data_IF_161279960228
#
_entry.id   IF_161279960228
#
_cell.length_a   1.000
_cell.length_b   1.000
_cell.length_c   1.000
_cell.angle_alpha   90.00
_cell.angle_beta   90.00
_cell.angle_gamma   90.00
#
_symmetry.space_group_name_H-M   'P 1'
#
loop_
_entity.id
_entity.type
_entity.pdbx_description
1 polymer ?
#
# COMPACT_ATOMS: atom_id res chain seq x y z
N UNK A 1 -34.90 -37.41 -34.17
CA UNK A 1 -34.36 -36.16 -34.32
C UNK A 1 -35.22 -34.95 -34.27
N UNK A 2 -34.86 -34.84 -32.39
CA UNK A 2 -35.93 -34.43 -31.56
C UNK A 2 -35.21 -32.98 -31.71
N UNK A 3 -35.57 -31.80 -32.16
CA UNK A 3 -35.24 -30.44 -31.58
C UNK A 3 -36.18 -29.56 -31.01
N UNK A 4 -36.13 -29.89 -29.83
CA UNK A 4 -37.22 -28.94 -29.07
C UNK A 4 -36.37 -27.40 -28.34
N UNK A 5 -36.89 -26.60 -29.18
CA UNK A 5 -36.64 -25.09 -28.21
C UNK A 5 -37.27 -24.49 -27.19
N UNK A 6 -36.86 -24.66 -26.67
CA UNK A 6 -37.49 -24.44 -25.13
C UNK A 6 -37.32 -22.82 -24.97
N UNK A 7 -38.36 -21.98 -24.55
CA UNK A 7 -38.06 -20.53 -23.99
C UNK A 7 -36.31 -20.37 -23.26
N UNK A 8 -35.59 -19.55 -23.79
CA UNK A 8 -34.18 -18.91 -22.42
C UNK A 8 -35.34 -18.19 -21.30
N UNK A 9 -36.38 -19.08 -20.16
CA UNK A 9 -36.62 -18.60 -18.75
C UNK A 9 -35.47 -17.25 -18.71
N UNK A 10 -35.78 -16.41 -19.23
CA UNK A 10 -35.44 -15.00 -18.49
C UNK A 10 -35.85 -14.47 -17.19
N UNK A 11 -35.13 -15.25 -15.94
CA UNK A 11 -35.01 -15.39 -14.65
C UNK A 11 -34.95 -13.96 -14.35
N UNK A 12 -36.15 -13.08 -14.28
CA UNK A 12 -35.86 -11.56 -13.84
C UNK A 12 -34.71 -11.64 -12.40
N UNK A 13 -34.10 -10.21 -13.19
CA UNK A 13 -32.95 -9.94 -11.98
C UNK A 13 -33.41 -9.09 -10.94
N UNK A 14 -34.26 -9.39 -10.28
CA UNK A 14 -34.75 -9.01 -8.70
C UNK A 14 -33.60 -9.34 -8.13
N UNK A 15 -32.20 -8.35 -7.80
CA UNK A 15 -31.46 -7.88 -7.10
C UNK A 15 -29.86 -7.65 -7.15
N UNK A 16 -29.89 -7.11 -8.31
CA UNK A 16 -28.27 -6.30 -8.88
C UNK A 16 -28.41 -5.18 -7.95
N UNK A 17 -27.84 -4.99 -7.08
CA UNK A 17 -27.16 -3.41 -6.24
C UNK A 17 -27.38 -2.49 -7.48
N UNK A 18 -27.70 -1.05 -7.61
CA UNK A 18 -27.74 -0.05 -8.20
C UNK A 18 -26.25 0.43 -8.96
N UNK A 19 -26.10 0.30 -9.85
CA UNK A 19 -24.37 0.48 -10.14
C UNK A 19 -24.19 2.09 -9.99
N UNK A 20 -24.11 2.86 -8.63
CA UNK A 20 -23.85 4.26 -8.72
C UNK A 20 -22.21 4.07 -8.10
N UNK A 21 -21.57 5.33 -8.34
CA UNK A 21 -20.50 5.77 -7.78
C UNK A 21 -20.32 4.99 -5.77
N UNK A 22 -19.29 4.57 -5.44
CA UNK A 22 -19.62 4.06 -4.08
C UNK A 22 -18.43 5.42 -3.04
N UNK A 23 -18.53 4.62 -1.87
CA UNK A 23 -17.55 5.82 -1.38
C UNK A 23 -16.49 4.47 -0.53
N UNK A 24 -15.04 4.57 -0.57
CA UNK A 24 -13.60 3.76 0.33
C UNK A 24 -13.00 4.36 0.78
N UNK A 25 -13.03 3.84 2.64
CA UNK A 25 -12.19 3.95 3.50
C UNK A 25 -11.49 3.25 3.48
N UNK A 26 -10.46 4.11 3.24
CA UNK A 26 -8.73 3.38 3.34
C UNK A 26 -8.14 4.17 4.45
N UNK A 27 -7.49 2.68 5.28
CA UNK A 27 -7.01 3.10 6.30
C UNK A 27 -5.34 2.36 6.62
N UNK A 28 -4.33 3.34 6.26
CA UNK A 28 -3.15 2.36 6.15
C UNK A 28 -2.42 2.86 6.93
N UNK A 29 -1.80 1.99 8.22
CA UNK A 29 -0.56 2.20 8.92
C UNK A 29 0.54 1.81 8.87
N UNK A 30 1.47 2.66 9.33
CA UNK A 30 3.00 2.32 8.30
C UNK A 30 3.87 2.07 9.60
N UNK A 31 3.55 3.66 10.61
CA UNK A 31 4.01 3.42 11.96
C UNK A 31 3.47 3.07 13.02
N UNK A 32 4.13 2.45 13.76
CA UNK A 32 3.39 2.18 14.86
C UNK A 32 4.09 2.79 16.08
N UNK A 33 3.32 2.99 17.35
CA UNK A 33 3.82 3.66 18.57
C UNK A 33 4.28 2.33 19.50
N UNK A 34 5.27 2.59 19.33
CA UNK A 34 5.45 0.51 20.88
C UNK A 34 7.10 -0.06 20.10
N UNK A 35 6.69 -1.09 20.21
CA UNK A 35 8.25 -2.37 19.76
C UNK A 35 7.38 -2.80 18.11
N UNK A 36 6.24 -2.65 17.47
CA UNK A 36 5.95 -3.40 16.65
C UNK A 36 6.92 -2.48 15.35
N UNK A 37 7.45 -3.35 14.52
CA UNK A 37 8.07 -2.64 13.49
C UNK A 37 7.31 -2.42 12.34
N UNK A 38 7.75 -0.90 11.83
CA UNK A 38 6.80 -0.36 10.99
C UNK A 38 6.47 -1.29 9.62
N UNK A 39 5.45 -0.89 8.77
CA UNK A 39 5.36 -1.55 7.72
C UNK A 39 5.60 -1.02 6.51
N UNK A 40 7.07 -1.47 6.03
CA UNK A 40 7.28 -0.58 4.44
C UNK A 40 6.24 -1.28 3.60
N UNK A 41 5.64 -0.89 2.80
CA UNK A 41 5.27 -0.86 1.91
C UNK A 41 3.90 -0.36 2.04
N UNK A 42 3.33 -0.39 3.14
CA UNK A 42 1.94 0.69 3.57
C UNK A 42 1.73 1.84 3.02
N UNK A 43 2.31 2.82 1.98
CA UNK A 43 2.29 3.70 1.21
C UNK A 43 1.95 3.28 0.00
N UNK A 44 2.44 2.56 -0.44
CA UNK A 44 1.93 1.63 -1.70
C UNK A 44 0.96 0.96 -1.63
N UNK A 45 0.62 0.48 -0.48
CA UNK A 45 -1.11 -0.21 -0.42
C UNK A 45 -1.98 0.78 -0.58
N UNK A 46 -1.70 1.84 -0.08
CA UNK A 46 -2.63 2.80 0.45
C UNK A 46 -2.47 3.44 -0.90
N UNK A 47 -1.77 4.29 -1.87
CA UNK A 47 -1.70 4.46 -3.53
C UNK A 47 -2.65 3.52 -3.93
N UNK A 48 -2.27 2.29 -4.40
CA UNK A 48 -2.35 0.79 -4.71
C UNK A 48 -4.15 0.82 -4.90
N UNK A 49 -4.91 0.79 -3.45
CA UNK A 49 -6.12 0.87 -3.26
C UNK A 49 -6.82 1.98 -3.54
N UNK A 50 -6.24 3.29 -3.27
CA UNK A 50 -6.72 5.05 -3.64
C UNK A 50 -7.24 4.74 -5.74
N UNK A 51 -5.71 4.46 -6.12
CA UNK A 51 -6.24 4.86 -7.33
C UNK A 51 -6.85 3.75 -8.33
N UNK A 52 -7.26 2.41 -7.20
CA UNK A 52 -7.82 1.51 -7.91
C UNK A 52 -9.36 1.24 -7.59
N UNK A 53 -9.83 2.25 -6.59
CA UNK A 53 -11.31 2.98 -6.37
C UNK A 53 -11.63 4.00 -7.25
N UNK A 54 -10.79 4.78 -7.55
CA UNK A 54 -11.08 6.23 -8.31
C UNK A 54 -10.66 5.56 -9.33
N UNK A 55 -10.48 4.95 -10.11
CA UNK A 55 -10.87 4.28 -11.83
C UNK A 55 -12.13 3.75 -12.02
N UNK A 56 -13.04 3.63 -10.63
CA UNK A 56 -13.93 2.81 -10.49
C UNK A 56 -14.88 3.65 -10.18
N UNK A 57 -14.41 5.01 -9.97
CA UNK A 57 -15.62 6.05 -10.05
C UNK A 57 -15.60 5.96 -8.40
N UNK A 58 -15.09 5.76 -7.73
CA UNK A 58 -15.48 5.65 -5.93
C UNK A 58 -15.27 6.87 -5.55
N UNK A 59 -15.34 7.37 -4.53
CA UNK A 59 -14.44 8.96 -3.50
C UNK A 59 -14.05 8.13 -2.55
N UNK A 60 -12.52 8.40 -2.69
CA UNK A 60 -11.67 7.78 -1.51
C UNK A 60 -11.45 8.97 -0.09
N UNK A 61 -11.25 8.18 0.88
CA UNK A 61 -11.04 8.86 2.21
C UNK A 61 -10.08 8.21 3.17
N UNK A 62 -9.43 8.86 3.68
CA UNK A 62 -8.85 10.41 3.31
C UNK A 62 -8.10 10.76 2.62
N UNK A 63 -8.31 11.79 1.49
CA UNK A 63 -8.39 11.98 0.36
C UNK A 63 -6.37 11.83 -0.07
N UNK A 64 -6.06 11.85 0.93
CA UNK A 64 -4.42 12.06 1.09
C UNK A 64 -4.14 10.68 1.79
N UNK A 65 -2.60 9.81 1.92
CA UNK A 65 -2.55 9.49 3.28
C UNK A 65 -2.11 9.84 4.73
N UNK A 66 -2.85 9.42 5.46
CA UNK A 66 -3.02 9.75 6.91
C UNK A 66 -1.58 8.87 7.37
N UNK A 67 -0.61 9.57 8.31
CA UNK A 67 0.60 8.78 8.93
C UNK A 67 0.21 8.19 10.13
N UNK A 68 -0.59 8.99 11.04
CA UNK A 68 -1.11 8.74 12.34
C UNK A 68 -2.65 8.08 12.56
N UNK A 69 -2.92 7.12 12.71
CA UNK A 69 -4.10 6.53 13.00
C UNK A 69 -4.26 5.79 14.38
N UNK A 70 -5.16 7.35 15.20
CA UNK A 70 -5.67 6.48 16.47
C UNK A 70 -7.21 6.04 16.66
N UNK A 71 -8.47 5.39 17.43
CA UNK A 71 -9.65 5.32 17.59
C UNK A 71 -10.65 6.45 17.23
N UNK A 72 -10.26 7.39 17.48
CA UNK A 72 -11.17 8.30 17.42
C UNK A 72 -10.84 9.00 15.64
N UNK A 73 -9.59 9.61 15.53
CA UNK A 73 -9.45 9.29 13.82
C UNK A 73 -9.89 8.84 12.93
N UNK A 74 -9.97 7.10 13.74
CA UNK A 74 -10.81 5.86 12.30
C UNK A 74 -12.19 6.67 12.49
N UNK A 75 -12.86 6.79 13.68
CA UNK A 75 -14.46 6.80 13.61
C UNK A 75 -14.86 8.50 13.23
N UNK A 76 -14.06 9.58 13.32
CA UNK A 76 -14.03 11.20 12.07
C UNK A 76 -13.65 10.76 10.86
N UNK A 77 -13.05 9.68 10.28
CA UNK A 77 -12.98 9.55 9.14
C UNK A 77 -14.22 8.62 8.48
N UNK A 78 -14.76 7.84 9.26
CA UNK A 78 -15.90 7.21 9.05
C UNK A 78 -17.09 8.18 8.73
N UNK A 79 -17.08 8.80 9.63
CA UNK A 79 -18.28 9.78 9.69
C UNK A 79 -18.38 10.87 8.30
N UNK A 80 -16.72 10.71 8.24
CA UNK A 80 -16.74 11.98 6.40
C UNK A 80 -17.00 11.29 5.60
N UNK A 81 -16.38 10.00 5.43
CA UNK A 81 -16.85 8.52 4.42
C UNK A 81 -18.44 8.26 4.67
N UNK A 82 -19.32 8.65 5.57
CA UNK A 82 -20.44 8.43 4.92
C UNK A 82 -21.04 9.72 4.92
N UNK A 83 -20.73 10.84 4.94
CA UNK A 83 -21.18 12.19 4.52
C UNK A 83 -21.65 12.20 2.79
N UNK A 84 -21.45 12.05 1.68
CA UNK A 84 -21.62 11.56 0.80
C UNK A 84 -22.88 11.14 0.38
N UNK A 85 -23.14 9.84 1.36
CA UNK A 85 -24.56 9.27 1.10
C UNK A 85 -25.19 9.99 1.48
N UNK A 86 -25.43 11.26 2.35
CA UNK A 86 -26.60 11.86 2.97
C UNK A 86 -26.54 13.09 2.11
N UNK A 87 -25.85 13.89 1.37
CA UNK A 87 -25.80 14.95 1.16
C UNK A 87 -25.47 15.00 -0.51
N UNK A 88 -25.06 13.87 -0.83
CA UNK A 88 -25.19 13.76 -2.64
C UNK A 88 -26.02 12.47 -3.26
N UNK A 89 -26.62 13.01 -4.30
CA UNK A 89 -27.77 11.72 -4.77
C UNK A 89 -27.07 10.98 -5.97
N UNK A 90 -25.45 11.06 -6.26
CA UNK A 90 -24.88 9.95 -6.92
C UNK A 90 -24.52 8.93 -6.06
N UNK A 91 -23.83 9.20 -4.90
CA UNK A 91 -23.52 8.32 -3.75
C UNK A 91 -24.49 7.47 -3.07
N UNK A 92 -25.85 8.12 -3.34
CA UNK A 92 -27.03 7.73 -2.16
C UNK A 92 -27.36 6.06 -2.46
N UNK A 93 -26.61 5.04 -3.05
CA UNK A 93 -27.12 3.56 -3.58
C UNK A 93 -25.67 3.16 -3.51
N UNK A 94 -24.58 3.72 -3.40
CA UNK A 94 -23.11 3.18 -3.52
C UNK A 94 -22.99 1.89 -2.92
N UNK A 95 -21.71 1.21 -3.21
CA UNK A 95 -21.12 0.82 -1.98
C UNK A 95 -20.38 1.25 -1.40
N UNK A 96 -20.22 1.26 -0.29
CA UNK A 96 -19.43 1.39 0.76
C UNK A 96 -18.14 0.44 1.31
N UNK A 97 -17.20 0.96 0.85
CA UNK A 97 -15.54 -0.06 0.45
C UNK A 97 -14.97 0.41 2.35
N UNK A 98 -14.45 -0.53 3.14
CA UNK A 98 -13.53 -0.32 4.29
C UNK A 98 -12.43 -1.29 3.64
N UNK A 99 -11.29 -0.26 3.37
CA UNK A 99 -9.82 -1.23 3.69
C UNK A 99 -8.64 -0.77 4.81
N UNK A 100 -8.74 -2.02 5.86
CA UNK A 100 -7.17 -2.10 6.08
C UNK A 100 -6.05 -2.46 5.75
N UNK A 101 -5.00 -1.88 5.87
CA UNK A 101 -3.50 -2.26 5.36
C UNK A 101 -2.85 -1.54 7.09
N UNK A 102 -2.59 -2.68 7.75
CA UNK A 102 -1.83 -2.46 9.45
C UNK A 102 -1.65 -4.10 9.99
N UNK A 103 -0.67 -4.01 11.30
CA UNK A 103 -0.74 -5.21 11.84
C UNK A 103 -2.25 -5.29 12.51
N UNK A 104 -1.93 -6.63 12.75
CA UNK A 104 -3.32 -7.03 13.41
C UNK A 104 -2.97 -8.52 14.16
N UNK A 105 -3.95 -8.92 15.22
CA UNK A 105 -3.57 -10.17 16.35
C UNK A 105 -4.58 -10.44 16.46
N UNK A 106 -5.03 -11.52 17.22
CA UNK A 106 -6.22 -11.85 17.99
C UNK A 106 -7.34 -11.22 18.72
N UNK A 107 -6.57 -9.82 19.00
CA UNK A 107 -6.94 -8.39 19.93
C UNK A 107 -7.79 -7.40 18.87
N UNK A 108 -7.20 -7.97 17.55
CA UNK A 108 -7.76 -7.17 16.60
C UNK A 108 -6.72 -6.41 15.64
N UNK A 109 -7.25 -4.80 15.29
CA UNK A 109 -6.59 -4.00 14.02
C UNK A 109 -5.53 -2.87 15.23
N UNK A 110 -4.05 -3.22 14.80
CA UNK A 110 -3.41 -2.52 15.47
C UNK A 110 -3.56 -0.72 15.04
N UNK A 111 -3.61 0.07 15.62
CA UNK A 111 -3.20 1.02 15.53
C UNK A 111 -2.14 2.10 15.62
N UNK A 112 -1.94 3.40 15.23
CA UNK A 112 -0.62 3.99 15.33
C UNK A 112 -0.51 4.04 16.57
N UNK A 113 -1.03 4.44 17.64
CA UNK A 113 -1.04 4.80 18.89
C UNK A 113 -0.51 3.07 19.71
N UNK A 114 -0.35 2.18 18.88
CA UNK A 114 0.19 1.09 19.64
C UNK A 114 -1.36 0.02 20.07
N UNK A 115 -2.40 0.99 20.19
CA UNK A 115 -3.57 0.27 20.81
C UNK A 115 -4.00 -0.93 19.70
N UNK A 116 -5.17 -1.38 20.15
CA UNK A 116 -6.06 -1.98 19.13
C UNK A 116 -7.73 -2.16 19.22
N UNK A 117 -8.07 -2.00 17.79
CA UNK A 117 -9.48 -1.55 17.60
C UNK A 117 -9.81 -3.36 17.19
N UNK A 118 -10.46 -3.65 18.33
CA UNK A 118 -11.57 -5.18 18.24
C UNK A 118 -12.05 -5.11 17.49
N UNK A 119 -12.32 -6.13 16.94
CA UNK A 119 -13.24 -6.19 15.99
C UNK A 119 -14.79 -6.36 15.93
N UNK A 120 -15.35 -6.24 17.09
CA UNK A 120 -16.40 -6.24 17.97
C UNK A 120 -16.62 -4.81 18.25
N UNK A 121 -15.68 -3.88 18.24
CA UNK A 121 -15.69 -2.19 18.21
C UNK A 121 -16.16 -1.75 17.04
N UNK A 122 -15.20 -2.06 16.26
CA UNK A 122 -15.33 -2.00 14.66
C UNK A 122 -16.92 -2.21 14.25
N UNK A 123 -17.38 -3.28 14.77
CA UNK A 123 -18.66 -4.05 14.41
C UNK A 123 -20.00 -2.87 14.83
N UNK A 124 -19.54 -2.16 16.22
CA UNK A 124 -20.37 -1.72 16.76
C UNK A 124 -20.42 -0.35 16.37
N UNK A 125 -19.08 0.52 16.31
CA UNK A 125 -19.06 1.44 14.94
C UNK A 125 -19.73 1.64 13.82
N UNK A 126 -19.23 0.56 13.03
CA UNK A 126 -20.31 0.55 12.05
C UNK A 126 -22.05 0.40 11.69
N UNK A 127 -22.07 0.12 13.00
CA UNK A 127 -23.64 -0.05 13.56
C UNK A 127 -24.51 0.98 13.69
N UNK A 128 -23.84 2.00 14.20
CA UNK A 128 -24.01 3.10 14.29
C UNK A 128 -24.10 4.23 13.09
N UNK A 129 -23.75 3.93 12.22
CA UNK A 129 -23.99 4.26 10.62
C UNK A 129 -25.46 3.88 10.07
N UNK A 130 -26.31 4.69 10.54
CA UNK A 130 -27.56 4.18 10.04
C UNK A 130 -27.68 4.30 8.55
N UNK A 131 -26.82 5.33 8.03
CA UNK A 131 -26.56 5.35 6.31
C UNK A 131 -26.05 3.61 5.79
N UNK A 132 -25.73 2.68 6.46
CA UNK A 132 -24.87 2.00 5.83
C UNK A 132 -25.55 0.73 5.96
N UNK A 133 -26.65 1.17 6.92
CA UNK A 133 -27.57 -0.43 7.00
C UNK A 133 -28.37 -1.06 5.86
N UNK A 134 -28.25 -0.82 4.53
CA UNK A 134 -28.92 -1.12 3.81
C UNK A 134 -28.07 -1.24 2.39
N UNK A 135 -26.90 -1.11 2.27
CA UNK A 135 -26.04 -0.66 1.65
C UNK A 135 -24.93 -1.84 1.60
N UNK A 136 -24.45 -2.26 0.04
CA UNK A 136 -23.67 -2.97 -0.10
C UNK A 136 -21.83 -2.84 0.79
N UNK A 137 -21.67 -3.30 1.57
CA UNK A 137 -20.68 -3.02 2.36
C UNK A 137 -19.74 -4.21 1.80
N UNK A 138 -18.04 -3.80 1.88
CA UNK A 138 -16.95 -4.47 1.65
C UNK A 138 -15.61 -4.28 2.17
N UNK A 139 -15.23 -5.46 3.44
CA UNK A 139 -14.60 -5.12 3.97
C UNK A 139 -13.35 -6.22 3.78
N UNK A 140 -12.24 -4.95 3.47
CA UNK A 140 -10.85 -5.34 3.01
C UNK A 140 -9.79 -5.26 4.12
N UNK A 141 -9.17 -6.71 4.53
CA UNK A 141 -8.50 -6.55 5.99
C UNK A 141 -7.16 -7.07 5.25
N UNK A 142 -5.90 -6.52 5.47
CA UNK A 142 -4.44 -6.67 5.77
C UNK A 142 -4.03 -6.48 6.86
N UNK A 143 -3.96 -7.48 7.68
CA UNK A 143 -3.88 -7.42 8.77
C UNK A 143 -1.88 -8.52 8.98
N UNK A 144 -0.92 -7.72 9.05
CA UNK A 144 0.09 -8.66 9.34
C UNK A 144 0.41 -8.87 10.61
N UNK A 145 0.81 -10.34 10.91
CA UNK A 145 1.49 -9.96 12.60
C UNK A 145 2.88 -9.65 12.23
N UNK A 146 3.24 -8.24 13.26
CA UNK A 146 4.47 -8.24 13.09
C UNK A 146 5.22 -8.99 13.89
N UNK A 147 7.16 -8.76 13.66
CA UNK A 147 7.71 -9.94 13.50
C UNK A 147 7.68 -10.60 15.45
N UNK A 148 7.06 -9.66 16.36
CA UNK A 148 7.43 -10.28 17.13
C UNK A 148 5.66 -11.26 18.19
N UNK A 149 4.96 -11.45 16.90
CA UNK A 149 3.61 -11.92 17.76
C UNK A 149 3.79 -13.81 17.33
N UNK A 150 4.15 -14.03 18.81
CA UNK A 150 4.50 -15.13 19.33
C UNK A 150 3.25 -16.18 19.14
N UNK A 151 2.10 -15.59 18.77
CA UNK A 151 0.81 -16.52 19.36
C UNK A 151 0.80 -17.18 17.77
N UNK A 152 -0.15 -18.32 17.79
CA UNK A 152 -0.35 -19.00 16.89
C UNK A 152 -1.52 -18.38 15.76
N UNK A 153 -2.20 -17.68 16.64
CA UNK A 153 -3.72 -17.05 16.41
C UNK A 153 -4.04 -15.79 15.58
N UNK A 154 -3.81 -15.51 14.83
CA UNK A 154 -4.37 -14.25 13.67
C UNK A 154 -5.91 -13.63 14.34
N UNK A 155 -5.85 -12.49 14.11
CA UNK A 155 -7.01 -11.89 14.33
C UNK A 155 -8.04 -13.03 14.09
N UNK A 156 -9.45 -13.27 15.06
CA UNK A 156 -10.39 -13.94 14.83
C UNK A 156 -11.22 -13.58 14.40
N UNK A 157 -10.82 -13.96 12.79
CA UNK A 157 -12.10 -13.44 12.06
C UNK A 157 -13.53 -14.34 12.58
N UNK A 158 -13.53 -15.40 13.01
CA UNK A 158 -14.70 -16.15 13.61
C UNK A 158 -15.71 -15.70 14.43
N UNK A 159 -14.92 -14.80 15.01
CA UNK A 159 -16.04 -13.76 15.48
C UNK A 159 -16.63 -12.81 14.66
N UNK A 160 -16.58 -12.98 13.49
CA UNK A 160 -17.74 -12.45 12.64
C UNK A 160 -18.92 -13.06 12.11
N UNK A 161 -18.95 -14.44 12.87
CA UNK A 161 -20.19 -14.91 12.70
C UNK A 161 -21.28 -14.11 12.42
N UNK A 162 -22.03 -13.61 11.29
CA UNK A 162 -22.86 -12.59 10.97
C UNK A 162 -24.14 -14.16 11.24
N UNK A 163 -25.27 -14.00 12.15
CA UNK A 163 -26.35 -14.75 11.80
C UNK A 163 -27.26 -14.03 11.28
N UNK A 164 -27.74 -14.69 10.37
CA UNK A 164 -28.40 -13.89 8.78
C UNK A 164 -29.93 -14.32 9.21
N UNK A 165 -30.32 -13.44 10.17
CA UNK A 165 -32.11 -13.21 10.25
C UNK A 165 -32.77 -11.95 10.31
N UNK A 166 -31.99 -10.78 10.38
CA UNK A 166 -32.69 -9.78 10.32
C UNK A 166 -32.60 -8.25 9.51
N UNK A 167 -33.38 -7.93 8.24
CA UNK A 167 -33.24 -6.51 8.14
C UNK A 167 -32.34 -5.26 8.66
N UNK A 168 -32.37 -5.02 10.33
CA UNK A 168 -31.91 -4.67 11.13
C UNK A 168 -30.38 -4.75 11.63
N UNK A 169 -29.34 -5.79 11.08
CA UNK A 169 -28.77 -6.53 11.36
C UNK A 169 -27.62 -5.08 10.82
N UNK A 170 -26.68 -4.65 11.41
CA UNK A 170 -25.43 -3.57 10.32
C UNK A 170 -24.80 -4.30 9.79
N UNK A 171 -24.73 -5.72 9.68
CA UNK A 171 -23.81 -6.28 8.83
C UNK A 171 -24.66 -7.04 8.14
N UNK A 172 -25.93 -6.85 7.93
CA UNK A 172 -26.63 -7.39 6.63
C UNK A 172 -26.11 -6.41 5.48
N UNK A 173 -26.03 -6.81 4.15
CA UNK A 173 -24.81 -6.58 3.24
C UNK A 173 -23.90 -6.21 3.07
N UNK A 174 -23.20 -7.44 4.04
CA UNK A 174 -21.55 -7.05 4.08
C UNK A 174 -20.51 -8.23 3.79
N UNK A 175 -20.08 -8.06 2.78
CA UNK A 175 -18.37 -9.22 2.77
C UNK A 175 -17.19 -8.97 2.93
N UNK A 176 -17.00 -9.47 3.71
CA UNK A 176 -15.40 -9.61 4.49
C UNK A 176 -14.14 -10.23 3.51
N UNK A 177 -13.40 -9.55 3.11
CA UNK A 177 -12.19 -10.04 2.29
C UNK A 177 -10.99 -10.00 3.18
N UNK A 178 -10.31 -10.64 3.69
CA UNK A 178 -9.22 -10.63 4.86
C UNK A 178 -7.82 -11.16 4.39
N UNK A 179 -6.86 -11.15 4.29
CA UNK A 179 -5.66 -11.57 4.68
C UNK A 179 -4.62 -11.61 5.73
N UNK A 180 -4.57 -12.84 6.68
CA UNK A 180 -3.49 -12.34 7.79
C UNK A 180 -2.82 -13.81 7.38
N UNK A 181 -1.62 -13.67 6.58
CA UNK A 181 -0.58 -14.84 6.18
C UNK A 181 0.34 -14.83 7.74
N UNK A 182 -0.76 -16.32 8.00
CA UNK A 182 0.27 -16.86 9.38
C UNK A 182 1.34 -17.19 8.52
N UNK A 183 2.01 -17.27 9.65
CA UNK A 183 3.73 -18.19 9.70
C UNK A 183 4.56 -17.57 8.99
N UNK A 184 4.48 -16.29 8.40
CA UNK A 184 5.57 -15.43 7.70
C UNK A 184 5.44 -14.05 7.82
N UNK A 185 6.19 -13.28 7.65
CA UNK A 185 6.06 -11.74 7.45
C UNK A 185 5.37 -11.84 6.25
N UNK A 186 4.03 -11.45 6.16
CA UNK A 186 3.55 -10.80 4.98
C UNK A 186 4.00 -9.94 4.01
N UNK A 187 4.66 -10.79 2.91
CA UNK A 187 5.49 -9.51 2.22
C UNK A 187 5.28 -8.20 1.92
N UNK A 188 5.35 -7.45 2.99
CA UNK A 188 5.06 -5.94 2.60
C UNK A 188 6.78 -5.88 2.54
N UNK A 189 7.04 -5.25 1.40
CA UNK A 189 8.23 -4.95 0.87
C UNK A 189 7.98 -3.57 0.90
N UNK A 190 9.39 -2.70 0.12
CA UNK A 190 9.09 -1.33 -0.12
C UNK A 190 7.76 -1.45 -1.25
N UNK A 191 7.36 -2.01 -2.31
CA UNK A 191 6.15 -2.51 -2.72
C UNK A 191 5.00 -2.42 -2.90
N UNK A 192 4.81 -3.02 -1.69
CA UNK A 192 3.50 -3.05 -0.95
C UNK A 192 3.27 -4.71 -0.57
N UNK A 193 1.92 -5.15 -0.74
CA UNK A 193 1.45 -6.53 -0.11
C UNK A 193 0.93 -7.05 -1.17
N UNK A 194 0.90 -8.49 -1.45
CA UNK A 194 1.25 -8.86 -2.19
C UNK A 194 -0.58 -9.31 -2.53
N UNK A 195 -0.93 -9.52 -1.28
CA UNK A 195 -2.73 -9.59 -1.55
C UNK A 195 -3.51 -8.36 -1.64
N UNK A 196 -2.65 -7.16 -1.08
CA UNK A 196 -3.46 -5.93 -1.81
C UNK A 196 -3.25 -5.39 -3.39
N UNK A 197 -1.97 -5.99 -3.78
CA UNK A 197 -2.22 -5.80 -5.50
C UNK A 197 -2.55 -6.77 -6.10
N UNK A 198 -2.65 -8.26 -5.62
CA UNK A 198 -3.51 -9.21 -6.42
C UNK A 198 -4.94 -8.63 -6.35
N UNK A 199 -5.80 -8.03 -4.92
CA UNK A 199 -7.08 -7.95 -4.56
C UNK A 199 -7.12 -6.69 -6.27
N UNK A 200 -6.18 -5.89 -6.09
CA UNK A 200 -6.25 -4.57 -7.22
C UNK A 200 -6.46 -5.09 -8.49
N UNK A 201 -5.27 -5.80 -8.93
CA UNK A 201 -5.24 -6.50 -9.99
C UNK A 201 -6.63 -7.17 -10.39
N UNK A 202 -7.24 -7.85 -9.79
CA UNK A 202 -8.54 -8.73 -9.84
C UNK A 202 -9.42 -8.07 -10.06
N UNK A 203 -9.68 -6.42 -9.39
CA UNK A 203 -10.85 -5.79 -9.81
C UNK A 203 -10.56 -5.30 -11.52
N UNK A 204 -9.35 -4.78 -11.47
CA UNK A 204 -8.87 -4.17 -12.43
C UNK A 204 -9.01 -4.64 -13.94
N UNK A 205 -8.66 -6.14 -13.78
CA UNK A 205 -8.74 -7.03 -14.66
C UNK A 205 -10.28 -7.38 -15.09
N UNK A 206 -11.38 -7.45 -13.82
CA UNK A 206 -12.50 -7.95 -14.39
C UNK A 206 -13.43 -6.59 -14.76
N UNK A 207 -13.11 -5.47 -14.50
CA UNK A 207 -13.59 -4.25 -15.05
C UNK A 207 -13.26 -3.96 -16.37
N UNK A 208 -11.98 -4.84 -17.14
CA UNK A 208 -11.40 -5.15 -18.73
C UNK A 208 -11.97 -5.87 -19.86
N UNK A 209 -12.09 -7.24 -18.98
CA UNK A 209 -12.37 -8.41 -19.29
C UNK A 209 -14.36 -8.74 -19.49
N UNK A 210 -14.86 -8.00 -18.68
CA UNK A 210 -16.48 -8.44 -18.71
C UNK A 210 -17.50 -7.01 -18.34
N UNK A 211 -17.27 -5.96 -19.09
CA UNK A 211 -17.85 -4.47 -18.64
C UNK A 211 -18.07 -3.91 -17.50
N UNK A 212 -17.71 -4.83 -16.25
CA UNK A 212 -18.05 -5.03 -14.98
C UNK A 212 -17.39 -6.38 -14.05
N UNK A 213 -16.79 -6.17 -12.91
CA UNK A 213 -16.63 -7.40 -12.25
C UNK A 213 -17.81 -7.30 -10.86
N UNK A 214 -17.95 -8.30 -10.72
CA UNK A 214 -18.55 -8.65 -9.31
C UNK A 214 -17.81 -9.15 -8.01
N UNK A 215 -17.62 -8.11 -6.86
CA UNK A 215 -17.16 -8.75 -5.78
C UNK A 215 -16.92 -10.19 -5.59
N UNK A 216 -17.39 -10.73 -6.32
CA UNK A 216 -17.45 -12.53 -6.17
C UNK A 216 -16.38 -13.15 -6.52
N UNK A 217 -16.31 -12.28 -7.85
CA UNK A 217 -15.57 -12.71 -9.01
C UNK A 217 -13.66 -11.83 -8.30
N UNK A 218 -13.71 -11.09 -7.87
CA UNK A 218 -12.62 -10.60 -7.44
C UNK A 218 -11.98 -11.69 -6.20
N UNK A 219 -12.98 -11.96 -5.05
CA UNK A 219 -12.67 -12.60 -4.34
C UNK A 219 -12.21 -14.00 -4.87
N UNK A 220 -12.73 -14.47 -5.90
CA UNK A 220 -12.43 -15.99 -6.40
C UNK A 220 -10.94 -15.83 -7.19
N UNK A 221 -10.81 -14.66 -7.75
CA UNK A 221 -9.82 -14.20 -8.31
C UNK A 221 -8.27 -14.20 -7.24
N UNK A 222 -8.62 -13.47 -6.40
CA UNK A 222 -7.73 -13.47 -5.34
C UNK A 222 -6.89 -14.86 -4.89
N UNK A 223 -8.22 -15.28 -3.85
CA UNK A 223 -7.82 -16.84 -4.27
C UNK A 223 -7.23 -17.65 -4.66
N UNK A 224 -7.40 -17.72 -5.86
CA UNK A 224 -6.98 -18.50 -6.88
C UNK A 224 -5.33 -18.02 -6.92
N UNK A 225 -5.46 -16.62 -7.34
CA UNK A 225 -4.12 -15.90 -7.45
C UNK A 225 -2.84 -16.67 -6.67
N UNK A 226 -3.17 -16.18 -4.69
CA UNK A 226 -2.56 -17.13 -4.06
C UNK A 226 -2.38 -18.06 -3.14
N UNK A 227 -3.66 -19.13 -3.99
CA UNK A 227 -3.07 -20.72 -4.17
C UNK A 227 -2.07 -20.59 -4.89
N UNK A 228 -1.91 -20.11 -6.38
CA UNK A 228 -1.25 -20.64 -7.37
C UNK A 228 0.06 -20.49 -6.85
N UNK A 229 0.83 -19.93 -5.92
CA UNK A 229 1.91 -19.81 -5.41
C UNK A 229 2.19 -20.68 -5.21
N UNK A 230 3.52 -21.32 -5.98
CA UNK A 230 3.57 -23.15 -5.65
C UNK A 230 4.77 -22.99 -4.68
N UNK A 231 4.70 -22.20 -3.99
CA UNK A 231 6.14 -22.80 -2.77
C UNK A 231 5.31 -22.26 -1.56
N UNK A 232 4.16 -22.20 -1.23
CA UNK A 232 3.44 -22.91 0.02
C UNK A 232 3.17 -24.08 -0.03
N UNK A 233 4.17 -25.14 0.00
CA UNK A 233 3.82 -26.26 0.37
C UNK A 233 2.70 -26.65 1.65
N UNK A 234 1.53 -27.29 1.12
CA UNK A 234 0.74 -27.87 1.47
C UNK A 234 0.26 -28.41 2.94
N UNK A 235 0.36 -27.52 4.40
CA UNK A 235 -0.30 -28.18 5.59
C UNK A 235 -0.18 -26.43 5.83
N UNK A 236 0.14 -25.63 5.85
CA UNK A 236 0.33 -23.58 6.20
C UNK A 236 -0.33 -22.68 5.24
N UNK A 237 -1.65 -22.99 4.27
CA UNK A 237 -1.99 -22.10 3.43
C UNK A 237 -3.09 -21.93 4.34
N UNK A 238 -2.87 -20.59 5.88
CA UNK A 238 -3.87 -20.31 6.85
C UNK A 238 -4.90 -19.79 5.82
N UNK A 239 -6.07 -19.61 6.10
CA UNK A 239 -7.26 -19.31 5.33
C UNK A 239 -7.17 -18.18 5.06
N UNK A 240 -7.14 -18.31 3.64
CA UNK A 240 -7.73 -16.87 2.33
C UNK A 240 -9.42 -17.97 2.41
N UNK A 241 -9.71 -18.19 3.49
CA UNK A 241 -11.37 -18.74 3.15
C UNK A 241 -11.92 -16.72 3.43
N UNK A 242 -12.16 -16.79 2.24
CA UNK A 242 -13.09 -15.11 2.63
C UNK A 242 -14.52 -15.66 2.96
N UNK A 243 -14.54 -15.56 4.40
CA UNK A 243 -15.44 -15.99 5.51
C UNK A 243 -16.86 -14.66 4.29
N UNK A 244 -17.68 -15.26 4.32
CA UNK A 244 -18.54 -14.51 3.20
C UNK A 244 -19.42 -14.56 4.33
N UNK A 245 -19.27 -13.15 5.30
CA UNK A 245 -20.57 -12.97 6.14
C UNK A 245 -21.59 -12.66 6.06
N UNK A 246 -22.26 -12.47 4.66
CA UNK A 246 -23.48 -12.49 4.11
C UNK A 246 -23.97 -13.03 2.75
N UNK A 247 -24.73 -13.64 2.81
CA UNK A 247 -24.92 -14.48 1.29
C UNK A 247 -25.25 -13.76 0.41
N UNK A 248 -26.19 -12.70 0.69
CA UNK A 248 -27.26 -11.87 0.17
C UNK A 248 -26.34 -10.84 -0.93
N UNK A 249 -25.13 -10.95 -0.87
CA UNK A 249 -24.18 -10.15 -1.76
C UNK A 249 -23.96 -10.87 -3.06
N UNK A 250 -24.40 -11.63 -3.38
CA UNK A 250 -24.00 -13.05 -4.38
C UNK A 250 -24.08 -12.49 -6.09
N UNK A 251 -23.63 -12.19 -6.59
CA UNK A 251 -23.69 -11.24 -8.31
C UNK A 251 -24.24 -10.04 -7.61
N UNK A 252 -24.54 -8.87 -6.70
CA UNK A 252 -25.34 -7.94 -7.09
C UNK A 252 -24.50 -7.07 -6.98
N UNK A 253 -23.42 -7.12 -6.68
CA UNK A 253 -22.66 -5.77 -6.59
C UNK A 253 -21.34 -5.69 -7.49
N UNK A 254 -22.00 -4.86 -8.71
CA UNK A 254 -21.16 -4.82 -10.07
C UNK A 254 -20.29 -3.21 -10.00
N UNK A 255 -19.14 -3.85 -10.17
CA UNK A 255 -18.19 -2.14 -10.43
C UNK A 255 -18.24 -1.92 -11.95
N UNK A 256 -18.03 -0.65 -12.61
CA UNK A 256 -17.39 0.17 -13.39
C UNK A 256 -16.70 1.22 -13.75
N UNK A 257 -16.13 0.62 -14.89
CA UNK A 257 -14.67 1.65 -15.24
C UNK A 257 -15.61 2.95 -15.19
N UNK A 258 -14.60 4.00 -14.72
CA UNK A 258 -15.24 5.09 -15.28
C UNK A 258 -14.48 6.12 -16.63
N UNK A 259 -13.56 5.06 -16.52
CA UNK A 259 -12.48 5.43 -18.12
C UNK A 259 -11.53 3.73 -18.16
N UNK A 260 -11.97 3.62 -19.44
CA UNK A 260 -11.49 2.43 -19.40
C UNK A 260 -9.76 2.46 -20.21
N UNK A 261 -9.24 3.55 -20.24
CA UNK A 261 -8.00 3.81 -21.01
C UNK A 261 -7.25 4.31 -19.41
N UNK A 262 -8.01 4.51 -18.40
CA UNK A 262 -7.22 4.80 -17.36
C UNK A 262 -7.16 3.87 -16.58
N UNK A 263 -8.03 2.45 -16.59
CA UNK A 263 -8.33 1.00 -16.12
C UNK A 263 -6.92 0.38 -16.43
N UNK A 264 -7.12 0.50 -18.02
CA UNK A 264 -5.57 -0.28 -18.93
C UNK A 264 -4.01 0.14 -18.45
N UNK A 265 -4.04 1.65 -18.32
CA UNK A 265 -2.79 2.21 -17.87
C UNK A 265 -2.89 1.82 -16.17
N UNK A 266 -3.94 1.64 -15.45
CA UNK A 266 -3.14 1.73 -14.46
C UNK A 266 -3.36 0.15 -13.76
N UNK A 267 -4.35 -0.64 -14.53
CA UNK A 267 -3.76 -2.52 -14.62
C UNK A 267 -2.51 -3.06 -14.96
N UNK A 268 -1.59 -2.18 -16.02
CA UNK A 268 -0.37 -2.01 -16.80
C UNK A 268 1.18 -1.90 -15.27
N UNK A 269 0.33 -0.91 -14.76
CA UNK A 269 1.06 -0.46 -13.51
C UNK A 269 1.35 -1.76 -12.40
N UNK A 270 -0.09 -2.30 -11.68
CA UNK A 270 -0.58 -2.95 -11.17
C UNK A 270 0.67 -4.61 -11.52
N UNK A 271 0.56 -4.78 -12.71
CA UNK A 271 1.25 -6.07 -13.46
C UNK A 271 2.83 -6.07 -13.57
N UNK A 272 2.98 -4.94 -13.67
CA UNK A 272 4.35 -4.72 -13.27
C UNK A 272 4.80 -4.52 -12.07
N UNK A 273 4.20 -4.23 -11.16
CA UNK A 273 5.00 -4.45 -9.58
C UNK A 273 4.57 -5.68 -8.73
N UNK A 274 3.66 -6.68 -9.43
CA UNK A 274 3.57 -8.02 -9.16
C UNK A 274 4.77 -8.91 -9.94
N UNK A 275 4.92 -8.46 -11.49
CA UNK A 275 6.06 -9.25 -12.03
C UNK A 275 7.51 -9.19 -11.19
N UNK A 276 7.59 -7.86 -10.47
CA UNK A 276 8.81 -7.62 -9.53
C UNK A 276 8.79 -7.82 -8.27
N UNK A 277 7.90 -8.82 -7.89
CA UNK A 277 8.02 -9.23 -6.65
C UNK A 277 8.52 -10.44 -6.72
N UNK A 278 9.25 -10.69 -5.14
CA UNK A 278 10.08 -11.97 -5.26
C UNK A 278 9.26 -13.21 -4.80
N UNK A 279 9.12 -13.76 -6.34
CA UNK A 279 8.17 -15.04 -6.23
C UNK A 279 9.14 -16.06 -5.35
N UNK A 280 10.06 -15.75 -4.79
CA UNK A 280 11.06 -17.63 -4.16
C UNK A 280 11.14 -16.82 -2.92
N UNK A 281 10.28 -17.23 -2.18
CA UNK A 281 10.45 -17.67 -0.37
C UNK A 281 11.71 -18.55 -0.33
N UNK A 282 13.21 -17.99 -0.17
CA UNK A 282 13.80 -18.72 0.45
C UNK A 282 13.33 -19.45 1.92
N UNK A 283 13.56 -20.76 1.89
CA UNK A 283 13.58 -21.32 3.24
C UNK A 283 15.27 -21.26 4.23
N UNK A 284 15.08 -20.20 5.38
CA UNK A 284 15.69 -19.93 6.32
C UNK A 284 14.96 -21.66 7.26
N UNK A 285 15.75 -22.31 6.88
CA UNK A 285 15.42 -23.40 8.05
C UNK A 285 16.28 -23.47 9.17
N UNK A 286 17.29 -22.26 9.38
CA UNK A 286 18.13 -22.45 10.54
C UNK A 286 17.37 -21.04 11.46
N UNK A 287 16.49 -21.23 12.44
CA UNK A 287 16.57 -20.20 13.30
C UNK A 287 15.16 -20.40 14.52
N UNK A 288 15.62 -21.59 15.34
CA UNK A 288 14.45 -21.58 16.37
C UNK A 288 15.51 -22.27 17.57
N UNK A 289 16.33 -21.04 18.05
CA UNK A 289 16.29 -21.52 19.21
C UNK A 289 16.87 -20.95 20.06
N UNK A 290 15.61 -20.33 21.17
CA UNK A 290 15.93 -19.11 22.31
C UNK A 290 16.09 -20.17 22.98
N UNK A 291 17.10 -19.86 23.91
CA UNK A 291 17.17 -20.61 25.45
C UNK A 291 18.12 -19.94 26.63
N UNK A 292 17.73 -19.11 27.32
CA UNK A 292 18.42 -18.09 28.48
C UNK A 292 19.23 -18.96 29.57
N UNK A 293 20.67 -18.67 30.01
CA UNK A 293 21.30 -18.79 31.33
C UNK A 293 20.94 -20.44 32.28
N UNK A 294 22.10 -20.61 32.72
CA UNK A 294 23.34 -19.61 33.31
C UNK A 294 24.58 -20.51 33.11
N UNK A 295 25.79 -19.58 33.41
CA UNK A 295 27.02 -20.41 33.83
C UNK A 295 27.55 -21.60 34.23
N UNK A 296 28.62 -21.96 33.33
CA UNK A 296 30.37 -22.52 34.24
C UNK A 296 30.99 -22.30 33.43
N UNK A 297 32.62 -21.54 34.13
CA UNK A 297 33.73 -21.44 33.57
C UNK A 297 34.06 -23.00 32.65
N UNK A 298 35.10 -23.14 32.22
CA UNK A 298 36.84 -23.22 32.76
C UNK A 298 37.88 -22.08 32.56
N UNK A 299 38.45 -21.66 32.77
CA UNK A 299 39.86 -21.87 32.74
C UNK A 299 40.64 -21.58 31.71
N UNK A 300 41.60 -21.00 31.00
CA UNK A 300 43.19 -20.88 30.76
C UNK A 300 43.55 -19.39 30.92
N UNK A 301 44.86 -19.67 31.94
CA UNK A 301 45.77 -18.62 32.00
C UNK A 301 46.38 -18.52 30.59
N UNK A 302 46.84 -17.70 30.31
CA UNK A 302 48.28 -16.88 30.13
C UNK A 302 48.05 -15.88 30.04
N UNK A 303 49.82 -15.52 30.90
CA UNK A 303 50.51 -14.14 31.25
C UNK A 303 50.94 -13.53 30.16
N UNK A 304 51.28 -12.06 30.13
CA UNK A 304 51.86 -11.05 30.33
C UNK A 304 51.96 -9.94 30.15
N UNK A 305 51.56 -8.75 31.36
CA UNK A 305 52.57 -7.01 31.09
C UNK A 305 52.28 -6.51 30.30
N UNK A 306 52.24 -5.17 30.00
CA UNK A 306 52.32 -4.38 31.04
C UNK A 306 51.88 -2.87 31.10
N UNK A 307 52.05 -2.21 32.17
CA UNK A 307 52.24 -0.82 31.89
C UNK A 307 51.03 0.62 31.28
N UNK A 308 50.40 1.26 31.83
CA UNK A 308 50.67 2.87 32.72
C UNK A 308 49.55 3.48 31.77
N UNK A 309 49.15 4.55 32.76
CA UNK A 309 48.52 5.64 33.07
C UNK A 309 47.56 6.29 32.40
N UNK A 310 46.32 6.57 33.27
CA UNK A 310 46.10 8.08 33.73
C UNK A 310 45.02 9.02 32.89
N UNK A 311 44.18 9.34 33.31
CA UNK A 311 43.58 11.01 32.65
C UNK A 311 42.04 10.41 32.23
N UNK A 312 40.97 10.18 33.85
CA UNK A 312 40.11 11.51 33.88
C UNK A 312 40.00 12.57 33.21
N UNK A 313 38.70 13.00 32.59
CA UNK A 313 37.82 13.91 32.83
C UNK A 313 36.55 13.75 32.96
N UNK A 314 36.05 14.79 33.87
CA UNK A 314 34.32 14.66 34.70
C UNK A 314 33.35 14.93 33.42
N UNK A 315 32.06 14.51 33.98
CA UNK A 315 30.77 15.36 34.03
C UNK A 315 30.15 15.96 33.03
N UNK A 316 29.13 16.14 32.21
CA UNK A 316 27.60 16.92 33.09
C UNK A 316 27.18 18.04 32.33
N UNK A 317 25.77 17.25 32.22
CA UNK A 317 25.41 18.50 32.26
C UNK A 317 24.91 19.35 30.74
N UNK A 318 23.83 20.27 30.31
CA UNK A 318 22.39 20.07 30.26
C UNK A 318 21.82 21.14 29.56
N UNK A 319 20.58 21.44 29.47
CA UNK A 319 19.45 22.43 29.02
C UNK A 319 19.57 22.57 27.49
N UNK A 320 17.63 21.96 27.07
CA UNK A 320 16.48 22.39 27.74
C UNK A 320 16.24 23.90 27.22
N UNK A 321 15.67 24.28 26.19
CA UNK A 321 14.49 25.27 25.86
C UNK A 321 13.45 25.26 24.87
N UNK A 322 12.46 24.68 24.82
CA UNK A 322 11.35 25.01 25.75
C UNK A 322 11.07 26.40 24.98
N UNK A 323 9.53 26.65 23.98
CA UNK A 323 8.82 27.45 23.38
C UNK A 323 9.11 28.14 22.40
N UNK A 324 8.82 29.06 21.06
CA UNK A 324 7.29 29.21 21.04
C UNK A 324 7.18 29.14 19.61
N UNK A 325 5.19 28.51 19.80
CA UNK A 325 4.74 28.25 17.94
C UNK A 325 4.10 30.23 18.41
N UNK A 326 3.13 30.63 17.26
CA UNK A 326 2.32 30.95 16.78
C UNK A 326 1.46 30.68 15.74
N UNK A 327 -0.24 30.30 16.01
CA UNK A 327 -0.92 30.11 14.98
C UNK A 327 -1.61 31.18 14.83
N UNK A 328 -2.85 31.84 14.64
CA UNK A 328 -2.78 31.54 12.72
C UNK A 328 -3.59 32.88 12.83
N UNK A 329 -3.83 32.43 10.91
CA UNK A 329 -5.26 33.27 10.27
C UNK A 329 -4.72 34.97 9.05
N UNK A 330 -5.01 34.26 8.14
CA UNK A 330 -5.73 35.50 6.40
C UNK A 330 -6.43 34.23 6.02
N UNK A 331 -7.54 34.88 5.18
CA UNK A 331 -8.29 34.82 4.15
C UNK A 331 -8.35 33.85 3.01
N UNK A 332 -9.48 33.02 2.77
CA UNK A 332 -10.36 32.78 1.76
C UNK A 332 -10.07 34.15 0.65
N UNK A 333 -9.49 33.47 -0.73
CA UNK A 333 -9.75 33.90 -1.93
C UNK A 333 -8.90 34.81 -2.57
N UNK A 334 -8.60 33.87 -3.28
CA UNK A 334 -7.42 33.61 -4.51
C UNK A 334 -7.58 32.41 -5.48
N UNK A 335 -7.26 32.49 -6.89
CA UNK A 335 -7.22 31.74 -7.81
C UNK A 335 -5.41 31.27 -7.33
N UNK A 336 -5.58 30.14 -6.50
CA UNK A 336 -4.30 29.56 -5.91
C UNK A 336 -3.80 28.79 -7.32
N UNK A 337 -3.29 29.62 -7.82
CA UNK A 337 -1.88 29.20 -8.91
C UNK A 337 -1.12 27.91 -8.55
N UNK A 338 -1.45 26.82 -9.05
CA UNK A 338 -0.63 25.73 -8.61
C UNK A 338 0.86 26.21 -8.45
N UNK A 339 1.12 25.74 -7.31
CA UNK A 339 3.00 26.45 -7.73
C UNK A 339 3.79 24.82 -7.76
N UNK A 340 3.53 24.67 -9.19
CA UNK A 340 4.39 23.73 -10.07
C UNK A 340 5.58 23.31 -9.59
N UNK A 341 6.60 24.46 -8.70
CA UNK A 341 7.90 24.64 -8.38
C UNK A 341 7.61 23.87 -7.62
N UNK A 342 7.17 24.13 -6.66
CA UNK A 342 7.14 23.66 -5.30
C UNK A 342 6.72 22.19 -5.06
N UNK A 343 5.85 21.81 -6.05
CA UNK A 343 5.26 20.59 -5.85
C UNK A 343 6.60 19.10 -6.52
N UNK A 344 7.21 19.79 -7.58
CA UNK A 344 8.75 19.33 -8.41
C UNK A 344 9.79 19.18 -6.89
N UNK A 345 9.79 20.19 -6.47
CA UNK A 345 11.05 20.46 -5.30
C UNK A 345 10.73 19.14 -4.15
N UNK A 346 9.33 18.81 -3.98
CA UNK A 346 9.22 18.15 -3.16
C UNK A 346 9.22 16.70 -3.58
N UNK A 347 9.03 16.32 -4.54
CA UNK A 347 9.01 15.28 -5.44
C UNK A 347 10.77 14.89 -5.72
N UNK A 348 11.58 15.85 -5.89
CA UNK A 348 12.84 15.32 -6.23
C UNK A 348 13.52 15.50 -4.68
N UNK A 349 12.90 15.80 -3.69
CA UNK A 349 13.33 15.68 -2.32
C UNK A 349 13.21 14.22 -1.58
N UNK A 350 11.55 13.85 -2.02
CA UNK A 350 11.49 12.66 -1.60
C UNK A 350 12.50 11.43 -2.80
N UNK A 351 12.31 11.67 -3.90
CA UNK A 351 13.58 10.59 -4.64
C UNK A 351 14.90 10.81 -4.22
N UNK A 352 15.83 12.24 -3.57
CA UNK A 352 16.62 11.84 -2.92
C UNK A 352 17.00 10.69 -1.72
N UNK A 353 16.15 11.16 -1.23
CA UNK A 353 15.73 10.57 0.06
C UNK A 353 15.77 8.85 0.01
N UNK A 354 15.15 8.54 -1.11
CA UNK A 354 15.06 6.78 -1.30
C UNK A 354 16.29 6.74 -2.31
N UNK A 355 17.35 7.31 -2.95
CA UNK A 355 18.27 6.92 -3.39
C UNK A 355 19.34 6.94 -2.46
N UNK A 356 19.47 7.89 -1.59
CA UNK A 356 20.34 7.40 0.04
C UNK A 356 19.80 6.43 0.61
N UNK A 357 19.10 6.30 0.92
CA UNK A 357 18.81 4.86 1.62
C UNK A 357 18.50 3.67 1.09
N UNK A 358 18.39 4.05 -0.21
CA UNK A 358 18.46 2.48 -0.53
C UNK A 358 19.98 2.09 -1.25
N UNK A 359 21.09 2.92 -0.78
CA UNK A 359 22.64 2.92 -1.48
C UNK A 359 22.78 2.90 -2.96
N UNK A 360 21.19 3.61 -3.19
CA UNK A 360 21.30 3.95 -4.75
C UNK A 360 22.53 4.99 -5.32
N UNK A 361 23.15 5.12 -4.90
CA UNK A 361 23.76 6.33 -5.10
C UNK A 361 24.98 6.21 -6.53
N UNK A 362 25.71 5.00 -6.39
CA UNK A 362 26.10 4.22 -7.99
C UNK A 362 25.08 3.46 -8.51
N UNK A 363 25.64 3.97 -10.16
CA UNK A 363 24.63 3.00 -10.82
C UNK A 363 26.06 2.81 -11.67
N UNK A 364 25.90 1.36 -12.42
CA UNK A 364 27.33 0.86 -13.63
C UNK A 364 27.07 1.41 -14.83
N UNK A 365 28.10 2.14 -15.47
CA UNK A 365 27.49 2.49 -16.80
C UNK A 365 28.21 1.13 -17.88
N UNK A 366 27.09 0.91 -19.05
CA UNK A 366 27.65 0.42 -19.69
C UNK A 366 28.49 0.33 -20.84
N UNK A 367 29.84 -0.61 -20.81
CA UNK A 367 30.89 -0.48 -21.42
C UNK A 367 30.64 0.72 -23.24
N UNK A 368 31.30 1.49 -23.38
CA UNK A 368 31.53 2.29 -23.92
C UNK A 368 32.62 2.43 -25.55
N UNK A 369 32.30 2.01 -26.30
CA UNK A 369 33.19 1.88 -27.86
C UNK A 369 32.92 2.42 -28.87
N UNK A 370 33.33 4.02 -28.77
CA UNK A 370 32.98 4.55 -29.99
C UNK A 370 34.12 5.16 -30.81
N UNK A 371 33.87 5.43 -32.04
CA UNK A 371 35.25 5.74 -33.00
C UNK A 371 34.59 7.33 -33.50
N UNK A 372 35.90 8.08 -32.83
CA UNK A 372 35.40 9.58 -33.09
C UNK A 372 36.40 9.59 -34.62
N UNK A 373 35.58 10.47 -35.30
CA UNK A 373 36.17 11.14 -36.52
C UNK A 373 35.93 12.43 -36.39
N UNK A 374 37.37 13.20 -35.97
CA UNK A 374 37.16 15.04 -36.03
C UNK A 374 37.81 15.59 -36.77
N UNK A 375 37.47 16.59 -37.67
CA UNK A 375 37.55 16.98 -38.91
C UNK A 375 37.94 18.39 -38.38
N UNK A 376 39.67 18.63 -37.95
CA UNK A 376 40.44 19.90 -37.46
C UNK A 376 40.77 20.79 -38.80
N UNK A 377 40.03 21.98 -39.67
CA UNK A 377 40.42 22.24 -40.99
C UNK A 377 40.09 21.67 -41.56
N UNK A 378 41.56 21.04 -42.09
CA UNK A 378 41.59 19.77 -43.59
C UNK A 378 41.96 18.38 -42.92
N UNK A 379 42.27 18.55 -41.75
CA UNK A 379 42.89 16.86 -41.57
C UNK A 379 41.80 15.67 -40.54
N UNK A 380 41.41 14.98 -40.97
CA UNK A 380 40.55 13.99 -40.39
C UNK A 380 41.58 13.35 -39.57
N UNK A 381 41.18 13.35 -38.19
CA UNK A 381 41.74 12.82 -37.18
C UNK A 381 40.89 11.67 -36.93
N UNK A 382 41.58 10.10 -36.91
CA UNK A 382 40.70 9.28 -36.48
C UNK A 382 41.22 8.70 -35.40
N UNK A 383 40.01 8.68 -34.37
CA UNK A 383 39.99 8.62 -32.84
C UNK A 383 39.25 7.15 -32.02
N UNK A 384 39.33 6.59 -30.86
CA UNK A 384 38.68 5.73 -30.36
C UNK A 384 38.28 5.82 -29.13
N UNK A 385 37.58 5.89 -28.95
CA UNK A 385 37.21 6.06 -27.18
C UNK A 385 36.84 4.49 -26.77
N UNK A 386 37.39 4.47 -26.02
CA UNK A 386 37.04 3.22 -25.13
C UNK A 386 36.94 3.08 -23.36
N UNK A 387 35.49 2.88 -23.13
CA UNK A 387 35.55 2.99 -21.36
C UNK A 387 34.74 1.60 -21.04
N UNK A 388 35.22 0.97 -19.83
CA UNK A 388 35.07 -0.03 -19.55
C UNK A 388 34.84 -0.01 -18.24
N UNK A 389 33.83 -0.84 -17.35
CA UNK A 389 33.81 -1.11 -16.21
C UNK A 389 33.50 0.74 -15.46
N UNK A 390 32.57 1.28 -16.52
CA UNK A 390 32.52 2.69 -15.75
C UNK A 390 31.51 2.76 -14.78
N UNK A 391 31.26 3.34 -13.91
CA UNK A 391 30.38 4.20 -12.83
C UNK A 391 30.07 5.48 -13.16
N UNK A 392 28.76 5.88 -12.53
CA UNK A 392 28.19 7.38 -12.49
C UNK A 392 27.52 7.21 -10.82
N UNK A 393 28.63 7.72 -9.59
CA UNK A 393 28.04 8.19 -8.26
C UNK A 393 27.33 9.53 -8.02
N UNK A 394 27.23 9.48 -7.00
CA UNK A 394 26.41 10.53 -6.33
C UNK A 394 25.07 10.93 -6.84
N UNK A 395 24.01 9.99 -7.63
CA UNK A 395 22.72 10.60 -8.05
C UNK A 395 21.90 11.22 -7.28
N UNK A 396 22.27 11.25 -5.70
CA UNK A 396 21.40 11.73 -4.91
C UNK A 396 21.34 13.13 -5.02
N UNK A 397 22.48 13.92 -5.96
CA UNK A 397 22.80 15.09 -6.27
C UNK A 397 21.81 15.82 -6.88
N UNK A 398 20.69 15.39 -7.49
CA UNK A 398 19.48 15.38 -8.10
C UNK A 398 19.07 16.76 -7.99
N UNK A 399 18.83 17.99 -8.57
CA UNK A 399 18.68 18.60 -8.20
C UNK A 399 18.16 19.52 -9.72
N UNK A 400 16.93 20.57 -9.39
CA UNK A 400 16.41 21.42 -10.69
C UNK A 400 17.21 22.76 -10.59
N UNK A 401 17.42 23.36 -11.82
CA UNK A 401 18.11 24.29 -12.57
C UNK A 401 17.26 25.74 -13.00
N UNK A 402 16.19 25.46 -13.47
CA UNK A 402 15.42 26.51 -14.17
C UNK A 402 13.93 25.99 -13.65
N UNK A 403 13.03 26.96 -13.82
CA UNK A 403 11.51 26.51 -13.66
C UNK A 403 11.23 25.33 -14.39
N UNK A 404 9.68 24.62 -13.64
CA UNK A 404 9.06 23.72 -14.01
C UNK A 404 7.62 24.21 -14.89
N UNK A 405 7.98 23.82 -16.12
CA UNK A 405 6.59 24.23 -17.35
C UNK A 405 5.61 22.71 -17.26
N UNK A 406 4.61 23.62 -17.05
CA UNK A 406 3.44 22.60 -16.92
C UNK A 406 2.52 22.90 -18.41
N UNK A 407 2.89 22.28 -19.34
CA UNK A 407 1.83 22.07 -20.82
C UNK A 407 0.96 21.24 -20.61
N UNK A 408 -0.82 21.50 -21.00
CA UNK A 408 -1.84 20.81 -21.53
C UNK A 408 -2.02 20.68 -23.29
N UNK A 409 -1.92 19.69 -23.24
CA UNK A 409 -1.99 19.37 -25.16
C UNK A 409 -3.51 18.46 -24.98
N UNK A 410 -4.34 18.95 -25.10
CA UNK A 410 -5.33 18.08 -25.15
C UNK A 410 -6.01 17.21 -23.90
N UNK A 411 -5.85 15.72 -23.60
CA UNK A 411 -6.07 15.02 -22.62
C UNK A 411 -4.48 15.03 -22.31
N UNK A 412 -3.46 15.51 -22.33
CA UNK A 412 -2.05 14.81 -22.14
C UNK A 412 -1.53 16.41 -21.12
N UNK A 413 -1.12 16.20 -19.93
CA UNK A 413 -0.21 16.91 -19.27
C UNK A 413 0.80 16.43 -19.29
N UNK A 414 1.80 17.42 -19.98
CA UNK A 414 3.72 16.99 -20.09
C UNK A 414 3.88 18.25 -18.68
N UNK A 415 4.94 17.94 -18.12
CA UNK A 415 5.83 18.32 -17.36
C UNK A 415 7.63 18.31 -17.54
N UNK A 416 7.64 19.64 -18.20
CA UNK A 416 9.01 19.84 -18.53
C UNK A 416 10.42 20.30 -17.28
N UNK A 417 10.96 19.92 -16.49
CA UNK A 417 11.61 20.09 -15.34
C UNK A 417 13.03 20.20 -15.99
N UNK A 418 13.36 21.25 -16.11
CA UNK A 418 15.30 21.31 -16.17
C UNK A 418 16.13 20.53 -15.07
N UNK A 419 16.55 19.62 -14.92
CA UNK A 419 17.25 19.31 -14.02
C UNK A 419 19.09 19.29 -14.20
N UNK A 420 19.45 19.02 -12.95
CA UNK A 420 21.36 18.57 -12.86
C UNK A 420 21.36 17.98 -11.94
N UNK A 421 22.44 17.48 -11.50
CA UNK A 421 23.25 16.93 -10.83
C UNK A 421 24.48 17.31 -10.34
N UNK A 422 24.88 18.02 -9.34
CA UNK A 422 25.78 19.20 -8.27
C UNK A 422 27.27 18.40 -8.27
N UNK A 423 27.49 16.72 -8.02
CA UNK A 423 28.21 15.96 -7.64
C UNK A 423 28.29 14.80 -8.25
N UNK A 424 28.13 14.80 -9.69
CA UNK A 424 28.11 13.67 -10.45
C UNK A 424 29.45 13.17 -10.87
N UNK A 425 30.08 12.28 -10.26
CA UNK A 425 31.48 11.52 -10.42
C UNK A 425 31.26 10.67 -11.55
N UNK A 426 31.78 10.62 -12.61
CA UNK A 426 31.92 9.66 -13.19
C UNK A 426 33.26 9.04 -13.45
N UNK A 427 33.76 7.75 -13.19
CA UNK A 427 34.77 7.00 -13.68
C UNK A 427 34.49 5.86 -14.99
#
# INVERSE_FOLDING_TARGET
MCAVSGPVLRRRMAGRYPVSPGVALIISVRDFKGKDEPRLGARNDFMFLKSTFTVTGCRTFPATEKLNWSQSDFVNALKEAVTPFEEEEAFKRGPFFLCFSTHGDEKGITLSDGEYLPLNVLRAILAEQETLRSRPKVIVIQACRGAMCMTKDGPKLSSFKVTADSAADPWGNTMGIASCVQTRVSYSSDLGSIFILHFCNEILRGLLDNDGCTIQDVKEGVVRALTGIRKFNSQEIVYTTPELFCDNLQGALVLKPTNRDAVQKWRAIVTHFLSKMPWEIERNEEDIKISAFPLDEPTHEVTTAEMVDAGKFEEQSSMVSVLEEPSPCVAAGADSALDVNGFVDQLLSAARAEISNRGMEQVSLPDISEKLKQKVISIKIPGRFLAFNGWAKSLASLHRIGDAVMSTNGDKLSLDIPLSLTDLQIR
#
